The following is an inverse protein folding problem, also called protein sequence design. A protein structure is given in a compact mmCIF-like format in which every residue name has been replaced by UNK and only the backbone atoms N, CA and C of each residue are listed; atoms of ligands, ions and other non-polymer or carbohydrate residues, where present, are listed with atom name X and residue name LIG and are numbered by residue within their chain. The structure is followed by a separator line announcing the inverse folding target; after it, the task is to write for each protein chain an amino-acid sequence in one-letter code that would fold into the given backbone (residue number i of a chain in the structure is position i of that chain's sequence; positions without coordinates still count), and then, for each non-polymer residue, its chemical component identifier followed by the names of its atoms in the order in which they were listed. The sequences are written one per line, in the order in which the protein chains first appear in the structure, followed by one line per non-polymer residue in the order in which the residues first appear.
data_IF_438541378128
#
_entry.id   IF_438541378128
#
_cell.length_a   1.000
_cell.length_b   1.000
_cell.length_c   1.000
_cell.angle_alpha   90.00
_cell.angle_beta   90.00
_cell.angle_gamma   90.00
#
_symmetry.space_group_name_H-M   'P 1'
#
loop_
_entity.id
_entity.type
_entity.pdbx_description
1 polymer ?
#
# COMPACT_ATOMS: atom_id res chain seq x y z
N UNK A 1 18.41 -27.01 -21.46
CA UNK A 1 18.39 -25.50 -21.20
C UNK A 1 17.23 -25.12 -20.91
N UNK A 2 15.32 -25.42 -21.43
CA UNK A 2 13.94 -24.77 -21.01
C UNK A 2 13.57 -25.26 -19.71
N UNK A 3 13.67 -26.46 -18.84
CA UNK A 3 13.55 -26.68 -17.88
C UNK A 3 13.98 -25.69 -16.40
N UNK A 4 15.23 -25.25 -17.14
CA UNK A 4 16.00 -24.67 -15.81
C UNK A 4 15.84 -23.19 -15.86
N UNK A 5 15.13 -22.04 -16.81
CA UNK A 5 14.57 -21.67 -17.00
C UNK A 5 13.25 -21.18 -16.63
N UNK A 6 12.10 -22.21 -16.79
CA UNK A 6 10.75 -22.40 -16.05
C UNK A 6 10.83 -22.43 -14.97
N UNK A 7 11.81 -23.27 -14.47
CA UNK A 7 12.12 -23.29 -13.02
C UNK A 7 12.03 -21.59 -11.93
N UNK A 8 13.38 -21.35 -12.65
CA UNK A 8 13.85 -20.00 -11.86
C UNK A 8 12.61 -18.69 -12.15
N UNK A 9 11.57 -18.92 -13.06
CA UNK A 9 10.46 -18.30 -13.05
C UNK A 9 9.29 -18.54 -11.72
N UNK A 10 9.41 -20.02 -11.75
CA UNK A 10 8.49 -20.31 -11.04
C UNK A 10 8.94 -19.91 -9.67
N UNK A 11 9.90 -20.19 -9.09
CA UNK A 11 10.23 -19.84 -7.75
C UNK A 11 10.16 -18.12 -7.73
N UNK A 12 10.54 -17.33 -8.78
CA UNK A 12 10.65 -16.08 -8.41
C UNK A 12 8.72 -15.80 -8.52
N UNK A 13 8.34 -16.29 -9.11
CA UNK A 13 6.19 -16.32 -8.66
C UNK A 13 5.75 -16.72 -7.75
N UNK A 14 6.70 -17.66 -7.03
CA UNK A 14 6.31 -17.77 -5.48
C UNK A 14 7.04 -16.68 -4.57
N UNK A 15 8.00 -16.04 -4.86
CA UNK A 15 8.69 -15.13 -3.83
C UNK A 15 7.95 -13.81 -4.16
N UNK A 16 7.02 -13.73 -5.30
CA UNK A 16 6.42 -13.00 -5.61
C UNK A 16 5.12 -12.62 -5.16
N UNK A 17 4.32 -13.70 -5.44
CA UNK A 17 3.59 -13.96 -4.24
C UNK A 17 3.34 -13.95 -2.70
N UNK A 18 4.58 -14.38 -2.17
CA UNK A 18 4.95 -13.80 -0.55
C UNK A 18 4.88 -12.22 -0.69
N UNK A 19 5.79 -11.56 -1.48
CA UNK A 19 5.94 -10.26 -1.26
C UNK A 19 4.46 -9.24 -1.92
N UNK A 20 3.77 -10.34 -2.46
CA UNK A 20 2.61 -9.42 -2.20
C UNK A 20 1.46 -9.38 -0.81
N UNK A 21 1.77 -10.97 -0.35
CA UNK A 21 0.72 -11.00 0.89
C UNK A 21 1.68 -10.28 2.35
N UNK A 22 2.77 -10.07 1.92
CA UNK A 22 3.53 -8.98 3.05
C UNK A 22 3.35 -7.70 3.08
N UNK A 23 3.33 -7.05 1.74
CA UNK A 23 2.63 -6.00 1.31
C UNK A 23 1.16 -5.50 1.57
N UNK A 24 0.61 -6.77 1.12
CA UNK A 24 -0.97 -6.10 1.65
C UNK A 24 -0.98 -6.72 3.19
N UNK A 25 -0.64 -7.21 4.07
CA UNK A 25 -0.46 -7.30 5.76
C UNK A 25 0.25 -6.29 6.47
N UNK A 26 1.29 -5.59 6.04
CA UNK A 26 1.87 -4.45 6.03
C UNK A 26 0.72 -3.07 6.03
N UNK A 27 0.12 -2.72 4.65
CA UNK A 27 -1.06 -2.00 4.51
C UNK A 27 -2.10 -1.79 5.41
N UNK A 28 -2.73 -3.28 5.88
CA UNK A 28 -3.68 -3.35 6.18
C UNK A 28 -3.25 -3.03 8.12
N UNK A 29 -2.12 -3.00 8.21
CA UNK A 29 -1.76 -3.09 9.69
C UNK A 29 -1.71 -1.27 10.22
N UNK A 30 -1.46 -0.75 8.80
CA UNK A 30 -1.22 0.68 9.06
C UNK A 30 -2.46 1.37 9.49
N UNK A 31 -2.46 2.33 10.28
CA UNK A 31 -4.05 3.03 11.18
C UNK A 31 -4.73 3.78 9.78
N UNK A 32 -6.02 3.63 9.18
CA UNK A 32 -6.76 3.76 8.97
C UNK A 32 -6.83 5.64 8.45
N UNK A 33 -6.89 6.32 7.59
CA UNK A 33 -7.12 7.56 7.33
C UNK A 33 -5.86 8.67 7.51
N UNK A 34 -6.30 9.98 7.31
CA UNK A 34 -5.17 10.49 7.37
C UNK A 34 -5.02 12.08 8.19
N UNK A 35 -4.17 12.35 9.00
CA UNK A 35 -5.04 13.58 9.89
C UNK A 35 -4.42 14.76 8.42
N UNK A 36 -5.83 15.48 8.73
CA UNK A 36 -5.64 16.61 7.75
C UNK A 36 -5.91 18.31 9.23
N UNK A 37 -5.32 19.32 8.65
CA UNK A 37 -4.97 20.64 9.33
C UNK A 37 -5.85 21.56 9.09
N UNK A 38 -6.37 22.11 9.15
CA UNK A 38 -7.70 23.43 9.32
C UNK A 38 -6.96 24.27 10.20
N UNK A 39 -6.31 25.72 9.58
CA UNK A 39 -5.81 27.20 9.63
C UNK A 39 -7.08 28.09 9.72
N UNK A 40 -7.49 28.33 10.98
CA UNK A 40 -8.37 28.94 11.38
C UNK A 40 -8.17 30.29 12.46
N UNK A 41 -7.60 31.71 11.96
CA UNK A 41 -7.73 32.53 12.77
C UNK A 41 -5.83 32.54 13.70
N UNK A 42 -5.37 31.97 12.97
CA UNK A 42 -3.53 31.11 13.78
C UNK A 42 -3.95 30.17 14.51
N UNK A 43 -5.38 29.45 14.82
CA UNK A 43 -4.94 28.25 15.67
C UNK A 43 -5.28 26.78 14.16
N UNK A 44 -4.17 25.94 15.02
CA UNK A 44 -4.64 24.59 14.35
C UNK A 44 -5.73 23.62 14.45
N UNK A 45 -6.30 23.33 13.55
CA UNK A 45 -7.52 22.02 13.81
C UNK A 45 -7.40 20.80 13.51
N UNK A 46 -7.02 19.85 14.04
CA UNK A 46 -6.71 18.44 13.55
C UNK A 46 -7.96 17.72 13.21
N UNK A 47 -8.33 16.99 12.44
CA UNK A 47 -9.08 16.36 11.67
C UNK A 47 -8.86 14.68 11.41
N UNK A 48 -9.05 13.83 11.45
CA UNK A 48 -8.92 12.57 11.01
C UNK A 48 -9.92 12.16 10.27
N UNK A 49 -9.16 11.72 8.78
CA UNK A 49 -10.26 11.91 7.41
C UNK A 49 -10.25 10.51 6.76
N UNK A 50 -11.36 9.83 7.26
CA UNK A 50 -11.32 7.95 6.61
C UNK A 50 -12.66 8.07 5.96
N UNK A 51 -12.20 6.97 4.92
CA UNK A 51 -13.76 6.65 4.48
C UNK A 51 -14.17 5.37 4.82
N UNK A 52 -15.52 5.37 5.54
CA UNK A 52 -16.58 4.54 5.95
C UNK A 52 -17.34 4.37 5.28
N UNK A 53 -17.87 2.87 4.42
CA UNK A 53 -18.78 2.87 3.60
C UNK A 53 -19.03 3.81 2.64
N UNK A 54 -18.13 3.70 1.72
CA UNK A 54 -17.82 4.71 0.99
C UNK A 54 -18.02 6.21 0.90
N UNK A 55 -18.69 6.65 2.35
CA UNK A 55 -18.73 7.84 2.27
C UNK A 55 -17.17 8.92 3.04
N UNK A 56 -17.20 10.33 2.80
CA UNK A 56 -16.10 10.75 3.60
C UNK A 56 -16.36 10.88 5.26
N UNK A 57 -15.49 10.45 6.15
CA UNK A 57 -15.83 11.03 7.42
C UNK A 57 -14.67 11.91 8.25
N UNK A 58 -15.07 12.71 8.41
CA UNK A 58 -13.76 14.03 9.56
C UNK A 58 -14.27 13.47 10.90
N UNK A 59 -13.28 13.49 11.30
CA UNK A 59 -13.39 12.91 13.06
C UNK A 59 -12.96 14.24 13.33
N UNK A 60 -13.22 15.18 14.43
CA UNK A 60 -12.41 16.57 15.26
C UNK A 60 -11.57 15.84 15.87
N UNK A 61 -10.47 15.67 15.93
CA UNK A 61 -9.46 15.64 16.89
C UNK A 61 -8.69 16.69 17.85
N UNK A 62 -9.41 17.83 17.79
CA UNK A 62 -8.66 18.93 19.50
C UNK A 62 -7.57 19.47 18.81
N UNK A 63 -6.48 19.62 19.61
CA UNK A 63 -5.14 19.59 19.57
C UNK A 63 -4.64 18.30 19.74
N UNK A 64 -3.88 18.01 18.49
CA UNK A 64 -2.92 16.96 18.37
C UNK A 64 -1.29 16.59 18.74
N UNK A 65 -0.59 16.41 19.88
CA UNK A 65 0.69 16.34 20.00
C UNK A 65 1.10 16.68 18.80
N UNK A 66 2.34 17.05 18.59
CA UNK A 66 2.79 17.39 17.40
C UNK A 66 3.53 15.55 16.66
N UNK A 67 3.81 14.90 17.73
CA UNK A 67 4.80 13.54 17.67
C UNK A 67 3.66 12.65 16.84
N UNK A 68 2.05 12.51 17.61
CA UNK A 68 1.20 12.00 16.75
C UNK A 68 0.83 12.66 15.38
N UNK A 69 1.06 14.20 14.99
CA UNK A 69 0.54 14.56 13.74
C UNK A 69 2.03 14.31 12.78
N UNK A 70 3.34 13.57 13.16
CA UNK A 70 4.40 13.27 12.88
C UNK A 70 4.12 12.05 12.53
N UNK A 71 3.89 11.17 12.78
CA UNK A 71 3.35 9.47 13.15
C UNK A 71 2.22 9.09 12.04
N UNK A 72 0.95 10.31 11.89
CA UNK A 72 0.37 10.30 10.59
C UNK A 72 0.89 10.39 9.29
N UNK A 73 2.23 11.44 8.93
CA UNK A 73 2.63 12.00 8.18
C UNK A 73 3.25 10.50 8.01
N UNK A 74 3.85 9.99 8.62
CA UNK A 74 4.99 8.57 8.07
C UNK A 74 4.01 7.91 8.03
N UNK A 75 3.04 7.21 8.72
CA UNK A 75 2.06 6.45 7.92
C UNK A 75 1.21 6.03 6.75
N UNK A 76 1.09 8.15 6.24
CA UNK A 76 0.54 8.23 4.79
C UNK A 76 2.02 8.12 3.74
N UNK A 77 3.25 8.24 4.00
CA UNK A 77 4.13 7.98 3.64
C UNK A 77 4.92 6.39 3.28
N UNK A 78 4.48 5.29 4.17
CA UNK A 78 4.18 4.17 4.32
C UNK A 78 3.27 3.71 3.43
N UNK A 79 2.56 3.71 3.45
CA UNK A 79 1.06 3.89 2.74
C UNK A 79 1.31 3.71 0.95
N UNK A 80 1.16 4.78 0.47
CA UNK A 80 2.15 5.22 -0.29
C UNK A 80 3.37 4.40 -1.11
N UNK A 81 4.18 4.47 -0.37
CA UNK A 81 5.13 2.95 -0.45
C UNK A 81 4.45 1.52 -0.85
N UNK A 82 4.32 1.38 0.04
CA UNK A 82 3.71 -0.06 0.31
C UNK A 82 2.61 -0.25 -1.10
N UNK A 83 1.58 0.87 -1.10
CA UNK A 83 0.75 0.82 -2.31
C UNK A 83 1.41 0.28 -3.86
N UNK A 84 2.46 1.43 -3.89
CA UNK A 84 3.36 1.35 -4.81
C UNK A 84 4.26 0.07 -5.44
N UNK A 85 4.56 -0.73 -4.53
CA UNK A 85 5.22 -1.89 -4.41
C UNK A 85 4.28 -3.20 -4.64
N UNK A 86 3.27 -3.19 -4.04
CA UNK A 86 1.83 -3.95 -3.90
C UNK A 86 1.35 -3.88 -5.25
N UNK A 87 1.29 -2.92 -6.43
CA UNK A 87 1.16 -2.53 -7.83
C UNK A 87 2.06 -3.06 -8.46
N UNK A 88 3.04 -3.53 -8.41
CA UNK A 88 4.28 -3.07 -9.14
C UNK A 88 4.66 -5.08 -9.16
N UNK A 89 4.63 -5.43 -7.73
CA UNK A 89 3.95 -6.63 -7.40
C UNK A 89 3.40 -7.63 -8.09
N UNK A 90 1.85 -7.10 -8.14
CA UNK A 90 0.79 -7.62 -8.94
C UNK A 90 0.83 -7.94 -10.63
N UNK A 91 2.09 -6.64 -10.95
CA UNK A 91 2.08 -6.37 -12.21
C UNK A 91 3.22 -7.51 -12.96
N UNK A 92 4.07 -8.12 -11.86
CA UNK A 92 5.26 -9.10 -12.22
C UNK A 92 4.47 -10.60 -12.16
N UNK A 93 3.79 -10.79 -10.71
CA UNK A 93 2.87 -11.61 -10.74
C UNK A 93 2.12 -11.94 -11.86
N UNK A 94 1.43 -10.79 -12.35
CA UNK A 94 0.65 -11.21 -13.60
C UNK A 94 1.75 -11.85 -14.70
N UNK A 95 2.79 -11.13 -15.55
CA UNK A 95 3.49 -11.22 -15.97
C UNK A 95 4.74 -12.29 -16.14
N UNK A 96 4.49 -13.11 -15.14
CA UNK A 96 5.15 -14.56 -14.37
C UNK A 96 4.37 -15.60 -14.95
N UNK A 97 3.03 -15.20 -14.18
CA UNK A 97 1.93 -16.42 -14.74
C UNK A 97 1.64 -16.55 -15.93
N UNK A 98 1.79 -15.55 -16.64
CA UNK A 98 1.35 -15.22 -18.79
C UNK A 98 2.54 -16.50 -18.95
N UNK A 99 4.16 -15.85 -18.91
CA UNK A 99 5.00 -16.30 -19.16
C UNK A 99 5.57 -17.67 -18.74
N UNK A 100 5.10 -18.22 -17.58
CA UNK A 100 4.82 -19.82 -17.43
C UNK A 100 3.69 -20.39 -18.03
N UNK A 101 2.55 -20.14 -18.29
CA UNK A 101 1.76 -20.29 -19.10
C UNK A 101 1.86 -20.77 -20.52
N UNK A 102 3.00 -20.08 -21.24
CA UNK A 102 3.16 -20.21 -22.46
C UNK A 102 2.10 -19.81 -23.28
N UNK A 103 2.55 -18.38 -23.55
CA UNK A 103 2.33 -18.14 -24.70
C UNK A 103 3.37 -18.77 -25.74
N UNK A 104 2.77 -19.55 -27.28
CA UNK A 104 2.89 -19.94 -27.76
C UNK A 104 2.98 -18.25 -28.46
N UNK A 105 4.23 -17.41 -29.43
CA UNK A 105 4.14 -16.65 -29.85
C UNK A 105 3.19 -16.89 -30.78
N UNK A 106 2.62 -16.12 -31.35
CA UNK A 106 1.85 -16.26 -32.99
C UNK A 106 2.72 -15.26 -33.50
#
# INVERSE_FOLDING_TARGET
MRGVIKGALAEELQNSLRMEKEYDAALRKLPKGCLSVKKIKGHKYYYLVSREKGKLKYVYKGAVPKEEVKRYKEVKEYRAKYRKLLSQVKKQVKYLRSSLRGKEAI
#
